data_IF_420477209845
#
_entry.id   IF_420477209845
#
_cell.length_a   1.000
_cell.length_b   1.000
_cell.length_c   1.000
_cell.angle_alpha   90.00
_cell.angle_beta   90.00
_cell.angle_gamma   90.00
#
_symmetry.space_group_name_H-M   'P 1'
#
loop_
_entity.id
_entity.type
_entity.pdbx_description
1 polymer ?
#
# COMPACT_ATOMS: atom_id res chain seq x y z
N UNK A 1 13.90 4.45 7.19
CA UNK A 1 14.74 3.25 7.24
C UNK A 1 14.70 2.87 8.85
N UNK A 2 13.85 2.36 9.01
CA UNK A 2 13.79 1.37 10.16
C UNK A 2 15.22 0.22 10.09
N UNK A 3 15.68 0.04 10.87
CA UNK A 3 16.40 -1.38 10.95
C UNK A 3 15.22 -2.34 11.43
N UNK A 4 15.54 -3.43 10.31
CA UNK A 4 14.91 -4.92 10.39
C UNK A 4 15.72 -5.30 11.28
N UNK A 5 15.22 -5.27 12.51
CA UNK A 5 16.09 -6.29 13.60
C UNK A 5 14.80 -7.38 12.91
N UNK A 6 15.85 -8.91 13.40
CA UNK A 6 15.60 -9.94 13.07
C UNK A 6 14.08 -10.17 14.49
N UNK A 7 12.97 -10.96 14.16
CA UNK A 7 12.27 -11.51 15.46
C UNK A 7 12.44 -12.69 15.91
N UNK A 8 13.52 -12.05 17.11
CA UNK A 8 13.23 -13.89 18.31
C UNK A 8 13.53 -13.30 19.55
N UNK A 9 12.49 -13.78 20.28
CA UNK A 9 11.75 -13.91 21.80
C UNK A 9 12.19 -13.44 22.04
N UNK A 10 13.40 -12.53 21.99
CA UNK A 10 14.06 -11.74 23.27
C UNK A 10 13.26 -9.95 24.02
N UNK A 11 12.97 -9.39 25.43
CA UNK A 11 12.83 -8.18 25.59
C UNK A 11 12.86 -7.03 25.15
N UNK A 12 12.34 -6.28 24.85
CA UNK A 12 12.12 -4.87 23.85
C UNK A 12 13.93 -4.67 24.09
N UNK A 13 14.63 -5.23 23.13
CA UNK A 13 16.24 -4.64 23.12
C UNK A 13 16.40 -2.95 23.03
N UNK A 14 16.76 -2.04 23.32
CA UNK A 14 16.85 -0.43 23.64
C UNK A 14 17.78 -0.12 22.25
N UNK A 15 16.74 0.30 21.39
CA UNK A 15 16.56 0.50 19.55
C UNK A 15 18.66 1.08 20.26
N UNK A 16 19.46 1.01 19.26
CA UNK A 16 21.41 1.56 19.47
C UNK A 16 20.28 2.99 18.53
N UNK A 17 21.96 3.82 19.52
CA UNK A 17 21.83 5.24 18.96
C UNK A 17 21.35 5.60 17.33
N UNK A 18 20.77 6.77 16.86
CA UNK A 18 21.06 7.04 15.60
C UNK A 18 22.54 7.47 15.42
N UNK A 19 22.55 6.79 13.79
CA UNK A 19 24.42 7.01 13.40
C UNK A 19 24.09 8.23 12.26
N UNK A 20 25.11 9.26 12.47
CA UNK A 20 25.12 9.82 11.81
C UNK A 20 25.67 9.27 10.08
N UNK A 21 24.79 9.57 9.07
CA UNK A 21 25.15 9.33 7.62
C UNK A 21 25.71 10.71 6.73
N UNK A 22 26.92 11.14 6.48
CA UNK A 22 27.52 11.88 5.86
C UNK A 22 26.92 11.79 4.09
N UNK A 23 26.12 12.58 3.34
CA UNK A 23 25.71 12.49 2.09
C UNK A 23 26.01 13.88 1.52
N UNK A 24 26.34 14.46 0.28
CA UNK A 24 26.13 15.39 -0.72
C UNK A 24 24.22 15.50 -1.34
N UNK A 25 24.11 14.64 -1.28
CA UNK A 25 22.34 14.09 -1.99
C UNK A 25 21.63 13.39 -1.15
N UNK A 26 20.38 13.77 -0.84
CA UNK A 26 19.76 12.62 -0.39
C UNK A 26 18.36 12.22 -1.03
N UNK A 27 17.92 11.05 -2.04
CA UNK A 27 16.79 10.66 -2.14
C UNK A 27 15.91 10.48 -1.27
N UNK A 28 14.93 10.70 -1.32
CA UNK A 28 13.34 10.63 -0.50
C UNK A 28 12.52 9.41 -1.54
N UNK A 29 12.49 7.97 -0.92
CA UNK A 29 12.50 7.03 -1.85
C UNK A 29 10.99 6.54 -0.86
N UNK A 30 10.77 7.11 -0.09
CA UNK A 30 9.69 6.31 1.19
C UNK A 30 8.93 6.63 1.04
N UNK A 31 7.92 5.93 -0.58
CA UNK A 31 6.64 6.21 -0.67
C UNK A 31 5.61 7.06 -0.06
N UNK A 32 4.68 5.51 0.84
CA UNK A 32 3.72 6.89 1.70
C UNK A 32 4.11 7.96 2.48
N UNK A 33 5.34 7.61 2.80
CA UNK A 33 5.53 8.23 3.93
C UNK A 33 6.62 9.34 4.09
N UNK A 34 6.38 9.73 2.43
CA UNK A 34 7.18 10.67 1.86
C UNK A 34 7.09 12.31 2.36
N UNK A 35 5.48 12.46 2.74
CA UNK A 35 5.16 13.37 3.21
C UNK A 35 6.24 13.79 4.45
N UNK A 36 5.32 12.87 5.87
CA UNK A 36 6.29 12.86 7.23
C UNK A 36 7.94 12.63 6.80
N UNK A 37 8.71 11.85 6.19
CA UNK A 37 10.01 12.29 5.82
C UNK A 37 10.38 14.06 5.40
N UNK A 38 9.67 14.36 4.40
CA UNK A 38 9.59 15.72 4.28
C UNK A 38 9.92 16.36 5.10
N UNK A 39 8.75 16.67 6.40
CA UNK A 39 9.30 17.46 7.80
C UNK A 39 9.99 17.64 8.24
N UNK A 40 10.57 16.48 7.86
CA UNK A 40 11.88 16.56 8.73
C UNK A 40 12.92 17.61 8.29
N UNK A 41 12.57 17.50 7.22
CA UNK A 41 13.46 19.09 6.86
C UNK A 41 12.88 20.24 6.39
N UNK A 42 11.53 20.34 6.94
CA UNK A 42 10.70 21.63 6.85
C UNK A 42 10.27 21.45 5.13
N UNK A 43 10.35 20.80 4.07
CA UNK A 43 9.72 20.48 2.88
C UNK A 43 8.31 20.18 2.96
N UNK A 44 7.57 20.62 2.36
CA UNK A 44 6.21 19.93 1.84
C UNK A 44 6.20 19.09 0.72
N UNK A 45 5.56 18.17 1.26
CA UNK A 45 5.42 17.14 -0.29
C UNK A 45 4.10 17.23 -0.20
N UNK A 46 3.57 17.33 -1.73
CA UNK A 46 1.85 17.17 -1.49
C UNK A 46 1.35 15.74 -2.08
N UNK A 47 2.08 14.43 -0.97
CA UNK A 47 1.47 12.98 -1.20
C UNK A 47 0.74 12.80 0.06
N UNK A 48 -0.48 12.13 -0.31
CA UNK A 48 -1.17 11.95 0.50
C UNK A 48 -1.71 9.95 0.25
N UNK A 49 -1.85 9.38 1.04
CA UNK A 49 -2.12 7.93 1.05
C UNK A 49 -3.64 7.60 0.77
N UNK A 50 -3.68 6.95 -0.28
CA UNK A 50 -4.98 6.44 -0.97
C UNK A 50 -5.45 5.20 -0.42
N UNK A 51 -6.62 5.08 0.12
CA UNK A 51 -6.89 3.43 0.10
C UNK A 51 -7.64 2.81 -1.46
N UNK A 52 -7.04 1.41 -1.60
CA UNK A 52 -7.15 1.53 -2.90
C UNK A 52 -7.74 -0.74 -2.37
N UNK A 53 -8.53 -1.36 -2.75
CA UNK A 53 -8.96 -2.69 -2.89
C UNK A 53 -8.89 -3.23 -4.19
N UNK A 54 -8.32 -4.32 -3.86
CA UNK A 54 -8.32 -5.81 -4.70
C UNK A 54 -9.36 -6.59 -3.88
N UNK A 55 -9.91 -7.24 -5.06
CA UNK A 55 -10.59 -8.94 -4.47
C UNK A 55 -10.12 -10.17 -4.60
N UNK A 56 -9.73 -11.22 -4.42
CA UNK A 56 -8.99 -12.62 -5.22
C UNK A 56 -10.45 -13.26 -5.21
N UNK A 57 -10.65 -14.38 -6.19
CA UNK A 57 -11.55 -15.75 -6.05
C UNK A 57 -10.72 -16.33 -6.10
N UNK A 58 -11.77 -17.48 -5.92
CA UNK A 58 -11.59 -18.74 -5.62
C UNK A 58 -10.89 -19.01 -6.69
N UNK A 59 -10.22 -20.29 -6.86
CA UNK A 59 -9.70 -21.01 -7.98
C UNK A 59 -10.25 -21.20 -9.10
N UNK A 60 -10.34 -20.79 -10.48
CA UNK A 60 -11.74 -20.99 -11.61
C UNK A 60 -10.42 -22.06 -12.85
N UNK A 61 -11.23 -23.24 -12.92
CA UNK A 61 -10.70 -24.59 -13.78
C UNK A 61 -10.33 -23.66 -15.40
N UNK A 62 -11.19 -22.74 -16.17
CA UNK A 62 -10.92 -22.26 -17.10
C UNK A 62 -9.86 -21.02 -17.39
N UNK A 63 -9.87 -20.71 -15.78
CA UNK A 63 -8.55 -19.28 -16.08
C UNK A 63 -7.14 -19.80 -16.40
N UNK A 64 -6.95 -19.24 -17.87
CA UNK A 64 -5.66 -19.28 -17.54
C UNK A 64 -4.64 -18.53 -17.25
N UNK A 65 -3.14 -18.49 -16.72
CA UNK A 65 -2.29 -17.43 -16.12
C UNK A 65 -2.06 -16.49 -17.32
N UNK A 66 -2.01 -17.41 -18.37
CA UNK A 66 -1.67 -16.17 -19.37
C UNK A 66 -2.66 -15.63 -20.30
N UNK A 67 -3.48 -15.41 -19.54
CA UNK A 67 -4.76 -14.29 -19.83
C UNK A 67 -4.16 -12.66 -19.52
N UNK A 68 -4.42 -11.95 -20.62
CA UNK A 68 -3.82 -10.82 -20.57
C UNK A 68 -4.77 -10.01 -19.22
N UNK A 69 -3.84 -8.79 -18.88
CA UNK A 69 -4.32 -8.01 -18.05
C UNK A 69 -5.85 -6.91 -18.58
N UNK A 70 -6.49 -7.02 -18.24
CA UNK A 70 -7.78 -6.01 -18.63
C UNK A 70 -8.17 -5.32 -18.14
N UNK A 71 -8.34 -4.44 -18.38
CA UNK A 71 -8.87 -2.65 -17.82
C UNK A 71 -9.75 -2.13 -18.03
N UNK A 72 -11.08 -2.01 -17.60
CA UNK A 72 -12.52 -1.48 -17.70
C UNK A 72 -12.65 0.03 -17.24
N UNK A 73 -11.84 0.89 -17.46
CA UNK A 73 -12.27 2.59 -16.83
C UNK A 73 -13.67 2.72 -16.71
N UNK A 74 -14.57 2.09 -17.75
CA UNK A 74 -15.83 2.72 -17.39
C UNK A 74 -17.03 1.70 -16.55
N UNK A 75 -16.25 0.97 -15.91
CA UNK A 75 -16.39 -0.11 -14.92
C UNK A 75 -15.54 -0.01 -13.61
N UNK A 76 -14.84 0.93 -13.23
CA UNK A 76 -13.95 1.22 -12.51
C UNK A 76 -12.64 0.02 -12.21
N UNK A 77 -12.59 -0.93 -12.69
CA UNK A 77 -12.27 -2.11 -12.22
C UNK A 77 -10.55 -2.54 -13.10
N UNK A 78 -9.69 -3.53 -13.12
CA UNK A 78 -8.78 -4.46 -13.90
C UNK A 78 -8.68 -4.99 -13.34
N UNK A 79 -9.06 -6.54 -14.20
CA UNK A 79 -9.12 -7.75 -14.00
C UNK A 79 -7.47 -8.32 -14.30
N UNK A 80 -7.02 -9.72 -13.65
CA UNK A 80 -6.00 -10.27 -14.04
C UNK A 80 -5.97 -11.37 -13.62
N UNK A 81 -5.73 -12.55 -14.21
CA UNK A 81 -5.01 -13.86 -13.47
C UNK A 81 -4.29 -13.76 -11.92
N UNK A 82 -4.46 -14.20 -11.07
CA UNK A 82 -3.82 -14.54 -9.98
C UNK A 82 -4.00 -15.92 -9.37
N UNK A 83 -3.28 -16.23 -8.83
CA UNK A 83 -3.37 -17.28 -7.57
C UNK A 83 -4.25 -18.52 -8.17
N UNK A 84 -4.57 -18.75 -9.86
CA UNK A 84 -5.30 -20.00 -10.76
C UNK A 84 -6.70 -18.83 -10.19
N UNK A 85 -6.99 -18.16 -9.82
CA UNK A 85 -8.45 -17.30 -9.87
C UNK A 85 -8.16 -16.06 -10.84
N UNK A 86 -8.83 -15.39 -10.22
CA UNK A 86 -8.76 -13.47 -11.12
C UNK A 86 -8.68 -12.66 -9.69
N UNK A 87 -7.58 -11.73 -9.56
CA UNK A 87 -7.50 -10.61 -9.28
C UNK A 87 -8.44 -9.53 -9.92
N UNK A 88 -9.47 -8.74 -9.15
CA UNK A 88 -10.01 -7.78 -9.12
C UNK A 88 -10.22 -6.66 -8.36
N UNK A 89 -9.56 -5.33 -9.12
CA UNK A 89 -9.16 -4.47 -8.52
C UNK A 89 -9.82 -3.18 -9.11
N UNK A 90 -10.25 -2.13 -7.78
CA UNK A 90 -11.28 -1.06 -7.81
C UNK A 90 -11.04 0.43 -8.21
N UNK A 91 -10.36 1.11 -8.99
CA UNK A 91 -10.96 2.28 -9.35
C UNK A 91 -11.93 3.17 -8.81
N UNK A 92 -12.34 3.22 -8.07
CA UNK A 92 -13.49 4.36 -7.43
C UNK A 92 -13.27 5.58 -7.97
N UNK A 93 -14.74 6.02 -8.76
CA UNK A 93 -14.37 7.67 -9.12
C UNK A 93 -13.57 8.97 -7.75
N UNK A 94 -13.77 8.61 -6.66
CA UNK A 94 -13.92 9.21 -5.44
C UNK A 94 -12.66 8.29 -4.00
N UNK A 95 -11.11 8.55 -4.44
CA UNK A 95 -10.41 8.12 -3.56
C UNK A 95 -10.34 8.26 -2.56
N UNK A 96 -11.03 7.62 -1.44
CA UNK A 96 -10.28 7.91 0.17
C UNK A 96 -9.29 8.21 0.33
N UNK A 97 -8.62 8.78 1.39
CA UNK A 97 -7.54 9.16 1.82
C UNK A 97 -7.63 8.51 3.30
N UNK A 98 -6.34 7.62 2.99
CA UNK A 98 -6.02 6.51 4.19
C UNK A 98 -5.14 7.39 5.41
N UNK A 99 -5.52 7.81 6.69
CA UNK A 99 -4.14 8.20 7.90
C UNK A 99 -4.15 9.80 7.28
N UNK A 100 -5.08 10.64 6.76
CA UNK A 100 -4.84 12.01 6.78
C UNK A 100 -3.54 12.57 7.34
N UNK A 101 -3.77 12.42 9.09
CA UNK A 101 -2.85 12.98 10.09
C UNK A 101 -1.12 12.70 9.64
N UNK A 102 -1.06 11.15 9.81
CA UNK A 102 0.26 10.71 9.27
C UNK A 102 0.03 9.02 9.31
N UNK A 103 0.87 8.70 8.15
CA UNK A 103 1.24 6.83 8.09
C UNK A 103 1.58 6.37 9.64
N UNK A 104 1.19 5.07 10.15
CA UNK A 104 1.91 4.74 10.77
C UNK A 104 3.19 4.43 10.88
N UNK A 105 4.44 4.81 11.98
CA UNK A 105 4.98 4.20 11.47
C UNK A 105 6.03 3.19 11.42
N UNK A 106 5.29 1.82 11.94
CA UNK A 106 5.57 0.45 12.03
C UNK A 106 4.63 -0.08 11.45
N UNK A 107 3.74 0.25 10.30
CA UNK A 107 2.70 -0.36 8.98
C UNK A 107 3.81 -1.28 7.92
N UNK A 108 3.72 -2.13 8.18
CA UNK A 108 4.63 -3.21 6.79
C UNK A 108 3.54 -4.28 6.30
N UNK A 109 3.44 -4.72 5.27
CA UNK A 109 2.87 -5.45 4.69
C UNK A 109 0.90 -6.04 5.63
N UNK A 110 0.65 -5.18 5.86
CA UNK A 110 -0.82 -5.08 6.48
C UNK A 110 -1.58 -4.61 5.34
N UNK A 111 -2.63 -5.39 6.15
CA UNK A 111 -4.34 -4.91 5.06
C UNK A 111 -4.94 -3.92 6.00
N UNK A 112 -5.85 -3.39 5.45
CA UNK A 112 -6.94 -2.28 6.30
C UNK A 112 -8.06 -3.00 6.11
N UNK A 113 -9.26 -2.57 7.02
CA UNK A 113 -10.53 -2.80 6.97
C UNK A 113 -11.29 -2.21 5.68
N UNK A 114 -11.99 -3.14 4.98
CA UNK A 114 -12.88 -2.82 4.05
C UNK A 114 -13.95 -2.35 4.10
N UNK A 115 -13.76 -0.89 3.43
CA UNK A 115 -15.28 -0.07 3.74
C UNK A 115 -16.30 -0.76 2.59
N UNK A 116 -16.71 -1.47 3.31
CA UNK A 116 -17.80 -2.40 1.92
C UNK A 116 -19.16 -1.61 1.56
N UNK A 117 -19.55 -0.54 2.30
CA UNK A 117 -20.84 0.53 1.96
C UNK A 117 -19.97 1.30 0.90
N UNK A 118 -18.76 1.80 0.53
CA UNK A 118 -18.56 2.09 -0.48
C UNK A 118 -17.89 1.05 -1.80
N UNK A 119 -17.38 0.11 -1.44
CA UNK A 119 -17.00 -0.85 -2.38
C UNK A 119 -17.92 -1.99 -3.20
N UNK A 120 -18.96 -2.23 -2.50
CA UNK A 120 -19.85 -3.17 -2.65
C UNK A 120 -21.08 -2.57 -4.07
N UNK A 121 -21.04 -1.54 -4.29
CA UNK A 121 -21.69 -0.49 -5.23
C UNK A 121 -21.10 -1.45 -6.54
N UNK A 122 -19.52 -1.38 -6.74
CA UNK A 122 -18.81 -1.49 -7.86
C UNK A 122 -19.00 -3.07 -8.01
N UNK A 123 -19.05 -4.09 -7.62
CA UNK A 123 -19.17 -5.60 -7.46
C UNK A 123 -20.67 -5.83 -8.30
N UNK A 124 -21.59 -5.23 -8.27
CA UNK A 124 -22.78 -4.87 -8.47
C UNK A 124 -23.14 -4.73 -9.91
#
# INVERSE_FOLDING_TARGET
FHHLGESGDGDPEEAAPPKVVKAEYVVNCAGMWARQFGELSGVSIPNQAAEHYYLLTDTMPDVSPDWPVVEDPSHHTYIRPEGGGLLVGLFEPQAAAWNVKNVPHDFTYGEIEPDWERMAPFLE
#
